data_IF_651613960863
#
_entry.id   IF_651613960863
#
_cell.length_a   1.000
_cell.length_b   1.000
_cell.length_c   1.000
_cell.angle_alpha   90.00
_cell.angle_beta   90.00
_cell.angle_gamma   90.00
#
_symmetry.space_group_name_H-M   'P 1'
#
loop_
_entity.id
_entity.type
_entity.pdbx_description
1 polymer ?
#
# COMPACT_ATOMS: atom_id res chain seq x y z
N UNK A 1 4.35 -2.17 -16.86
CA UNK A 1 3.08 -2.65 -16.33
C UNK A 1 2.50 -1.82 -15.07
N UNK A 2 1.70 -1.20 -14.69
CA UNK A 2 0.95 -0.54 -13.84
C UNK A 2 0.02 -1.31 -13.36
N UNK A 3 -0.77 -0.65 -12.22
CA UNK A 3 -2.11 -1.31 -11.61
C UNK A 3 -3.36 -2.04 -12.35
N UNK A 4 -3.61 -0.79 -13.51
CA UNK A 4 -4.19 -1.63 -14.53
C UNK A 4 -4.12 -2.22 -15.46
N UNK A 5 -2.66 -2.35 -15.79
CA UNK A 5 -2.38 -3.78 -16.57
C UNK A 5 -2.19 -4.90 -15.67
N UNK A 6 -1.81 -5.16 -14.55
CA UNK A 6 -1.98 -6.14 -13.64
C UNK A 6 -3.40 -6.51 -13.40
N UNK A 7 -3.99 -5.54 -13.45
CA UNK A 7 -5.87 -5.73 -12.80
C UNK A 7 -6.34 -6.49 -13.98
N UNK A 8 -5.91 -6.42 -15.68
CA UNK A 8 -6.30 -7.26 -16.78
C UNK A 8 -5.49 -8.25 -17.02
N UNK A 9 -5.02 -8.39 -16.12
CA UNK A 9 -3.24 -9.54 -16.69
C UNK A 9 -3.93 -10.62 -16.05
N UNK A 10 -4.02 -10.15 -14.67
CA UNK A 10 -4.47 -11.49 -13.68
C UNK A 10 -5.87 -11.56 -12.66
N UNK A 11 -7.10 -11.95 -13.95
CA UNK A 11 -7.76 -11.84 -13.42
C UNK A 11 -8.51 -12.68 -12.26
N UNK A 12 -7.80 -13.65 -11.77
CA UNK A 12 -7.55 -14.60 -10.84
C UNK A 12 -7.70 -14.12 -9.40
N UNK A 13 -6.53 -12.95 -9.39
CA UNK A 13 -6.15 -12.32 -8.02
C UNK A 13 -6.87 -10.67 -8.24
N UNK A 14 -7.35 -10.29 -8.54
CA UNK A 14 -8.51 -9.40 -8.52
C UNK A 14 -8.59 -8.92 -6.96
N UNK A 15 -8.98 -9.74 -6.24
CA UNK A 15 -9.79 -9.22 -4.87
C UNK A 15 -7.69 -8.46 -4.03
N UNK A 16 -6.79 -8.96 -4.36
CA UNK A 16 -5.82 -8.42 -3.84
C UNK A 16 -5.66 -7.03 -3.95
N UNK A 17 -6.24 -6.16 -5.19
CA UNK A 17 -6.59 -4.71 -5.58
C UNK A 17 -7.41 -4.49 -4.24
N UNK A 18 -8.19 -4.99 -3.57
CA UNK A 18 -9.42 -4.35 -3.35
C UNK A 18 -9.24 -4.58 -1.46
N UNK A 19 -8.61 -3.47 -1.25
CA UNK A 19 -7.99 -3.11 0.01
C UNK A 19 -8.62 -3.51 1.18
N UNK A 20 -9.94 -3.20 1.23
CA UNK A 20 -10.75 -3.98 2.42
C UNK A 20 -10.56 -5.68 2.51
N UNK A 21 -10.55 -6.09 1.12
CA UNK A 21 -10.26 -7.32 1.87
C UNK A 21 -8.93 -7.99 2.01
N UNK A 22 -8.14 -7.05 1.26
CA UNK A 22 -6.24 -7.12 1.70
C UNK A 22 -6.76 -7.08 3.16
N UNK A 23 -7.46 -5.99 3.69
CA UNK A 23 -7.35 -5.61 5.34
C UNK A 23 -7.64 -6.72 6.14
N UNK A 24 -9.08 -7.48 5.88
CA UNK A 24 -9.62 -8.39 6.17
C UNK A 24 -8.71 -9.85 6.37
N UNK A 25 -8.55 -9.98 4.96
CA UNK A 25 -7.47 -11.27 4.93
C UNK A 25 -6.49 -10.98 5.91
N UNK A 26 -5.61 -10.04 6.03
CA UNK A 26 -4.48 -10.16 7.08
C UNK A 26 -4.97 -9.23 8.66
N UNK A 27 -6.41 -10.11 8.96
CA UNK A 27 -7.18 -9.87 10.24
C UNK A 27 -6.43 -8.32 10.71
N UNK A 28 -6.67 -7.41 10.04
CA UNK A 28 -6.65 -5.90 10.85
C UNK A 28 -7.83 -5.88 11.10
N UNK A 29 -7.81 -4.80 12.05
CA UNK A 29 -8.83 -3.98 12.39
C UNK A 29 -9.59 -3.35 11.18
N UNK A 30 -10.74 -3.62 10.99
CA UNK A 30 -11.58 -2.43 9.96
C UNK A 30 -12.63 -2.81 9.50
N UNK A 31 -13.60 -1.66 8.79
CA UNK A 31 -14.91 -2.31 8.18
C UNK A 31 -15.44 -1.74 6.94
N UNK A 32 -16.02 -1.73 6.49
CA UNK A 32 -16.48 -1.20 5.12
C UNK A 32 -17.47 0.23 5.48
N UNK A 33 -18.21 0.55 4.45
CA UNK A 33 -18.99 1.90 5.00
C UNK A 33 -20.36 1.15 5.35
N UNK A 34 -20.91 1.35 6.18
CA UNK A 34 -21.92 1.27 7.24
C UNK A 34 -21.82 -0.05 8.35
N UNK A 35 -20.34 -0.55 8.56
CA UNK A 35 -19.66 -1.00 9.84
C UNK A 35 -19.28 -0.04 10.74
N UNK A 36 -19.58 -0.09 11.94
CA UNK A 36 -18.75 0.78 12.79
C UNK A 36 -17.77 -0.32 13.39
N UNK A 37 -16.66 0.61 14.06
CA UNK A 37 -15.78 -0.11 15.20
C UNK A 37 -16.66 -0.36 16.37
N UNK A 38 -16.15 -1.23 17.07
CA UNK A 38 -16.43 -1.56 18.54
C UNK A 38 -15.74 -0.28 19.66
N UNK A 39 -15.08 0.06 19.29
CA UNK A 39 -14.33 0.96 20.10
C UNK A 39 -14.19 2.13 19.64
N UNK A 40 -14.14 3.44 19.72
CA UNK A 40 -13.26 4.65 19.43
C UNK A 40 -11.40 4.48 19.31
N UNK A 41 -11.56 4.80 18.09
CA UNK A 41 -9.95 4.23 17.43
C UNK A 41 -9.76 5.46 16.33
N UNK A 42 -8.27 5.78 16.00
CA UNK A 42 -7.57 6.47 14.78
C UNK A 42 -7.77 5.78 13.64
N UNK A 43 -8.18 5.89 12.88
CA UNK A 43 -8.21 5.18 11.53
C UNK A 43 -7.72 5.75 10.38
N UNK A 44 -7.26 4.81 9.15
CA UNK A 44 -7.91 5.83 7.76
C UNK A 44 -8.24 5.21 7.29
N UNK A 45 -8.95 6.21 6.36
CA UNK A 45 -10.33 5.77 5.90
C UNK A 45 -10.17 6.16 4.52
N UNK A 46 -10.11 4.90 3.18
CA UNK A 46 -9.78 5.32 2.43
C UNK A 46 -10.45 4.72 1.00
N UNK A 47 -10.31 4.90 -0.15
CA UNK A 47 -11.23 3.91 -1.32
C UNK A 47 -10.62 2.51 -1.31
N UNK A 48 -12.02 1.60 -1.43
CA UNK A 48 -11.63 0.44 -1.51
C UNK A 48 -10.63 -0.14 -3.03
N UNK A 49 -11.06 0.39 -3.75
CA UNK A 49 -10.05 0.61 -5.08
C UNK A 49 -9.82 1.37 -5.07
N UNK A 50 -8.31 1.49 -5.69
CA UNK A 50 -7.74 3.34 -6.16
C UNK A 50 -6.45 2.49 -7.15
N UNK A 51 -6.61 2.05 -8.24
CA UNK A 51 -5.41 1.44 -9.14
C UNK A 51 -4.70 2.66 -9.29
N UNK A 52 -5.06 4.17 -9.48
CA UNK A 52 -4.01 5.10 -10.15
C UNK A 52 -3.48 5.21 -8.53
N UNK A 53 -3.17 4.69 -7.37
CA UNK A 53 -1.76 4.68 -6.22
C UNK A 53 -2.26 6.01 -5.43
N UNK A 54 -0.97 6.08 -4.82
CA UNK A 54 -0.77 7.69 -4.33
C UNK A 54 -1.71 8.19 -2.82
N UNK A 55 -2.52 6.98 -2.44
CA UNK A 55 -3.20 7.53 -1.49
C UNK A 55 -4.93 8.43 -1.99
N UNK A 56 -4.60 8.40 -2.80
CA UNK A 56 -5.90 9.54 -3.40
C UNK A 56 -7.26 9.20 -2.84
N UNK A 57 -7.96 10.03 -1.63
CA UNK A 57 -9.02 10.20 -1.45
C UNK A 57 -8.71 9.35 0.29
N UNK A 58 -7.34 9.05 0.42
CA UNK A 58 -7.35 8.64 1.78
C UNK A 58 -7.22 9.63 3.06
N UNK A 59 -7.85 9.53 4.06
CA UNK A 59 -7.24 10.61 5.37
C UNK A 59 -7.78 9.80 6.89
N UNK A 60 -6.86 10.48 7.89
CA UNK A 60 -7.11 10.26 8.87
C UNK A 60 -7.90 10.95 9.49
N UNK A 61 -8.74 9.52 10.67
CA UNK A 61 -10.29 10.01 11.09
C UNK A 61 -10.36 9.72 12.30
N UNK A 62 -10.83 10.13 13.57
CA UNK A 62 -10.86 9.43 14.66
C UNK A 62 -12.19 8.75 14.46
N UNK A 63 -13.06 7.83 14.79
CA UNK A 63 -14.18 6.92 14.33
C UNK A 63 -14.74 6.98 15.77
N UNK A 64 -15.87 7.15 16.27
CA UNK A 64 -16.67 7.06 17.69
C UNK A 64 -17.04 5.11 17.09
N UNK A 65 -17.20 4.85 18.54
CA UNK A 65 -17.66 3.44 18.61
C UNK A 65 -18.68 3.57 18.52
N UNK A 66 -19.53 2.39 17.35
CA UNK A 66 -21.28 2.66 16.81
C UNK A 66 -21.45 4.00 15.84
N UNK A 67 -20.70 4.58 15.32
CA UNK A 67 -20.73 5.27 14.26
C UNK A 67 -20.22 5.01 12.90
N UNK A 68 -21.55 4.19 12.34
CA UNK A 68 -21.66 3.41 11.13
C UNK A 68 -21.86 4.20 10.13
N UNK A 69 -21.99 5.49 10.16
CA UNK A 69 -22.16 6.81 9.08
C UNK A 69 -20.63 7.53 8.77
N UNK A 70 -19.55 6.98 9.37
CA UNK A 70 -18.55 7.63 9.71
C UNK A 70 -17.81 7.64 7.96
N UNK A 71 -17.82 6.20 7.17
CA UNK A 71 -17.52 6.13 6.24
C UNK A 71 -18.63 6.33 5.30
N UNK A 72 -18.59 6.92 3.80
CA UNK A 72 -19.33 6.68 2.58
C UNK A 72 -18.75 5.56 1.90
N UNK A 73 -20.06 5.02 0.65
CA UNK A 73 -20.14 3.99 0.26
C UNK A 73 -18.87 3.90 -0.58
N UNK A 74 -18.14 2.83 -0.80
CA UNK A 74 -16.67 2.30 -1.52
C UNK A 74 -15.60 3.04 -0.52
N UNK A 75 -15.48 3.31 0.55
CA UNK A 75 -14.55 3.82 1.37
C UNK A 75 -14.74 2.28 2.72
N UNK A 76 -13.73 1.78 3.03
CA UNK A 76 -13.80 1.61 4.61
C UNK A 76 -12.74 2.31 5.41
N UNK A 77 -12.77 1.94 6.31
CA UNK A 77 -12.30 2.14 7.67
C UNK A 77 -11.18 0.84 7.73
N UNK A 78 -9.78 1.44 8.38
CA UNK A 78 -9.09 0.37 8.49
C UNK A 78 -8.20 0.98 10.01
N UNK A 79 -8.13 0.19 10.97
CA UNK A 79 -7.38 1.31 12.24
C UNK A 79 -5.58 1.73 11.61
N UNK A 80 -5.40 2.73 12.24
CA UNK A 80 -4.58 3.27 11.82
C UNK A 80 -2.91 3.05 12.23
N UNK A 81 -2.02 2.43 10.91
CA UNK A 81 -1.03 2.09 11.77
C UNK A 81 0.20 3.23 11.79
N UNK A 82 1.43 2.86 12.86
CA UNK A 82 2.56 4.03 12.83
C UNK A 82 3.69 3.20 12.83
N UNK A 83 4.62 4.43 12.35
CA UNK A 83 5.89 3.53 12.05
C UNK A 83 6.55 3.76 10.81
N UNK A 84 7.38 2.92 10.38
CA UNK A 84 8.34 3.03 9.17
C UNK A 84 7.45 2.84 7.75
N UNK A 85 7.11 3.57 6.62
CA UNK A 85 6.46 3.49 5.84
C UNK A 85 7.69 2.36 5.01
N UNK A 86 7.46 1.23 4.44
CA UNK A 86 8.41 0.46 3.34
C UNK A 86 7.66 -0.22 2.30
N UNK A 87 8.52 0.58 1.26
CA UNK A 87 7.61 -0.58 -0.24
C UNK A 87 8.55 -1.38 -0.59
N UNK A 88 8.58 -2.75 -0.73
CA UNK A 88 9.20 -3.42 -1.00
C UNK A 88 8.53 -4.19 -1.99
N UNK A 89 9.64 -4.56 -3.34
CA UNK A 89 9.43 -5.50 -4.44
C UNK A 89 9.96 -7.07 -3.63
N UNK A 90 9.71 -7.89 -3.78
CA UNK A 90 9.52 -9.53 -3.76
C UNK A 90 9.29 -10.32 -4.82
N UNK A 91 10.44 -11.29 -5.44
CA UNK A 91 10.23 -12.33 -5.80
C UNK A 91 9.93 -13.75 -5.50
N UNK A 92 9.46 -14.69 -5.96
CA UNK A 92 8.92 -16.06 -5.21
C UNK A 92 10.01 -16.76 -5.53
N UNK A 93 10.53 -17.58 -5.04
CA UNK A 93 11.31 -18.48 -5.09
C UNK A 93 11.00 -19.91 -4.66
N UNK A 94 10.28 -20.49 -5.91
CA UNK A 94 10.04 -21.94 -5.44
C UNK A 94 10.88 -22.95 -4.93
N UNK A 95 11.00 -24.00 -3.96
CA UNK A 95 11.89 -24.84 -3.76
C UNK A 95 11.11 -26.00 -2.40
N UNK A 96 12.01 -26.44 -1.94
CA UNK A 96 11.91 -26.95 -0.64
C UNK A 96 11.48 -26.58 0.29
N UNK A 97 11.54 -24.95 0.69
CA UNK A 97 11.09 -23.63 1.46
C UNK A 97 10.61 -22.63 0.72
N UNK A 98 9.30 -22.84 0.16
CA UNK A 98 8.77 -21.58 -1.35
C UNK A 98 9.10 -20.27 -0.44
N UNK A 99 9.33 -19.28 -0.77
CA UNK A 99 9.64 -18.24 0.19
C UNK A 99 9.70 -16.89 -0.60
N UNK A 100 9.01 -15.90 -0.39
CA UNK A 100 9.37 -14.58 -0.95
C UNK A 100 11.18 -13.95 -0.87
N UNK A 101 11.57 -13.65 -2.07
CA UNK A 101 12.55 -12.91 -1.84
C UNK A 101 13.03 -11.43 -1.61
N UNK A 102 12.82 -10.14 -1.19
CA UNK A 102 13.27 -9.01 -1.32
C UNK A 102 14.55 -8.56 -2.27
N UNK A 103 13.71 -7.98 -3.64
CA UNK A 103 14.69 -7.84 -4.50
C UNK A 103 14.55 -5.91 -4.65
N UNK A 104 14.19 -5.05 -4.12
CA UNK A 104 14.17 -3.57 -3.97
C UNK A 104 13.42 -3.48 -2.71
N UNK A 105 13.99 -2.61 -2.20
CA UNK A 105 13.27 -1.92 -0.41
C UNK A 105 13.66 -0.48 -0.55
N UNK A 106 12.61 0.34 -0.09
CA UNK A 106 12.42 1.47 -0.22
C UNK A 106 11.57 2.23 1.31
N UNK A 107 12.01 3.14 2.16
CA UNK A 107 11.61 4.03 3.20
C UNK A 107 11.11 5.07 2.62
N UNK A 108 9.88 5.36 2.60
CA UNK A 108 8.95 6.44 2.18
C UNK A 108 9.06 7.58 3.36
N UNK A 109 9.29 8.79 3.30
CA UNK A 109 9.25 9.81 4.62
C UNK A 109 8.19 11.01 3.99
N UNK A 110 7.15 11.47 4.86
CA UNK A 110 6.00 11.98 4.72
C UNK A 110 6.33 13.27 5.80
N UNK A 111 6.59 14.29 5.08
CA UNK A 111 6.44 15.92 6.02
C UNK A 111 5.08 15.77 6.39
N UNK A 112 5.18 16.70 8.12
CA UNK A 112 3.90 16.28 8.82
C UNK A 112 2.83 17.06 8.31
N UNK A 113 3.29 17.91 7.23
CA UNK A 113 1.80 18.92 7.21
C UNK A 113 1.45 18.34 5.74
N UNK A 114 1.74 17.61 4.99
CA UNK A 114 1.69 16.78 3.33
C UNK A 114 0.33 15.63 3.75
N UNK A 115 -0.52 15.96 2.59
CA UNK A 115 -1.40 15.17 2.78
C UNK A 115 -0.85 13.52 2.29
N UNK A 116 -1.45 12.36 2.95
CA UNK A 116 -1.07 11.30 2.93
C UNK A 116 -0.56 10.72 1.56
N UNK A 117 -1.00 11.29 0.29
CA UNK A 117 -0.38 10.72 -0.78
C UNK A 117 1.04 11.37 -1.36
N UNK A 118 1.66 12.25 -0.45
CA UNK A 118 3.18 13.25 -0.88
C UNK A 118 3.95 13.28 0.08
N UNK A 119 4.73 12.23 -0.56
CA UNK A 119 5.96 11.62 0.59
C UNK A 119 7.38 12.49 -0.17
N UNK A 120 7.79 13.62 0.47
CA UNK A 120 8.64 14.22 0.26
C UNK A 120 10.16 13.31 -0.13
N UNK A 121 10.48 11.93 -0.03
CA UNK A 121 11.51 11.56 -0.20
C UNK A 121 11.32 9.69 -0.80
N UNK A 122 12.16 9.46 -0.81
CA UNK A 122 12.46 7.41 -0.50
C UNK A 122 13.79 7.22 -0.62
N UNK A 123 13.90 6.90 -0.01
CA UNK A 123 14.91 6.61 0.85
C UNK A 123 15.38 4.42 0.28
N UNK A 124 16.44 4.10 -0.21
CA UNK A 124 16.36 2.94 -0.54
C UNK A 124 17.36 2.07 0.82
N UNK A 125 17.08 1.28 0.86
CA UNK A 125 17.08 0.41 2.29
C UNK A 125 17.96 -1.22 1.58
N UNK A 126 18.82 -1.90 2.53
CA UNK A 126 19.24 -2.82 2.31
C UNK A 126 18.09 -3.93 2.11
N UNK A 127 18.57 -5.08 1.99
CA UNK A 127 17.34 -5.95 1.12
C UNK A 127 17.28 -6.95 2.44
N UNK A 128 18.13 -6.69 3.94
CA UNK A 128 17.64 -7.54 4.90
C UNK A 128 16.88 -6.54 6.10
N UNK A 129 16.69 -5.52 5.46
CA UNK A 129 15.79 -4.54 6.08
C UNK A 129 14.09 -4.90 5.44
N UNK A 130 13.92 -5.81 4.73
CA UNK A 130 12.71 -5.75 4.01
C UNK A 130 12.00 -6.69 5.25
N UNK A 131 10.77 -6.21 5.19
CA UNK A 131 9.84 -7.00 6.20
C UNK A 131 9.39 -8.50 5.71
N UNK A 132 9.42 -9.17 6.83
CA UNK A 132 8.84 -10.38 6.13
C UNK A 132 7.07 -10.45 5.49
N UNK A 133 7.23 -11.16 4.13
CA UNK A 133 6.19 -11.43 4.24
C UNK A 133 5.14 -12.37 4.32
N UNK A 134 3.99 -11.75 4.89
CA UNK A 134 3.07 -12.74 5.48
C UNK A 134 2.59 -13.99 4.58
N UNK A 135 2.06 -14.92 5.36
CA UNK A 135 1.88 -16.45 4.46
C UNK A 135 1.15 -16.55 3.40
N UNK A 136 -0.09 -15.32 4.03
CA UNK A 136 -1.58 -15.19 3.15
C UNK A 136 -1.18 -14.75 1.78
N UNK A 137 0.05 -13.91 1.64
CA UNK A 137 0.57 -13.73 0.34
C UNK A 137 0.71 -14.93 -0.72
N UNK A 138 1.67 -16.29 -0.09
CA UNK A 138 1.86 -17.34 -0.66
C UNK A 138 0.71 -17.90 -1.86
N UNK A 139 -0.83 -17.35 -1.99
CA UNK A 139 -1.71 -17.65 -2.49
C UNK A 139 -1.13 -17.00 -4.27
N UNK A 140 -0.80 -15.61 -4.24
CA UNK A 140 0.35 -14.93 -5.29
C UNK A 140 1.49 -15.64 -5.87
N UNK A 141 1.92 -16.81 -5.10
CA UNK A 141 2.94 -17.59 -5.85
C UNK A 141 3.07 -17.58 -7.34
N UNK A 142 2.40 -17.46 -8.11
CA UNK A 142 2.40 -17.74 -9.82
C UNK A 142 2.93 -16.13 -10.50
N UNK A 143 2.67 -14.92 -9.76
CA UNK A 143 3.05 -13.81 -9.92
C UNK A 143 4.51 -13.42 -9.55
N UNK A 144 5.45 -13.02 -10.38
CA UNK A 144 6.85 -13.27 -10.92
C UNK A 144 7.60 -12.54 -9.71
N UNK A 145 6.48 -11.23 -9.83
CA UNK A 145 7.19 -10.32 -8.73
C UNK A 145 5.80 -9.03 -8.12
N UNK A 146 5.99 -9.48 -6.95
CA UNK A 146 4.74 -8.26 -6.20
C UNK A 146 5.45 -7.42 -5.77
N UNK A 147 4.87 -6.05 -5.47
CA UNK A 147 5.52 -5.13 -4.51
C UNK A 147 4.63 -4.97 -3.62
N UNK A 148 4.77 -4.84 -1.75
CA UNK A 148 4.10 -4.55 -1.04
C UNK A 148 4.35 -3.75 0.06
N UNK A 149 3.53 -2.92 0.21
CA UNK A 149 3.85 -1.57 0.88
C UNK A 149 3.52 -1.80 2.33
N UNK A 150 4.27 -1.59 3.42
CA UNK A 150 3.76 -1.69 4.89
C UNK A 150 4.12 -0.74 5.38
N UNK A 151 3.49 -0.35 6.67
CA UNK A 151 3.46 0.13 7.90
C UNK A 151 4.17 -0.27 9.13
N UNK A 152 5.48 -0.15 9.40
CA UNK A 152 5.25 -1.15 10.89
C UNK A 152 5.19 -2.54 10.23
N UNK A 153 5.73 -3.28 9.48
CA UNK A 153 5.96 -4.65 9.26
C UNK A 153 4.34 -5.32 9.31
N UNK A 154 2.83 -4.12 8.99
CA UNK A 154 1.76 -4.23 8.85
C UNK A 154 1.87 -4.08 7.23
N UNK A 155 1.11 -5.17 6.43
CA UNK A 155 0.70 -4.92 4.88
C UNK A 155 -0.33 -3.59 4.72
N UNK A 156 -0.25 -2.89 4.14
CA UNK A 156 -1.36 -1.91 3.53
C UNK A 156 -1.64 -1.97 2.33
N UNK A 157 -1.05 -2.57 1.41
CA UNK A 157 -1.22 -3.09 -0.02
C UNK A 157 -0.21 -3.50 -0.51
N UNK A 158 -1.04 -4.36 -1.69
CA UNK A 158 0.23 -5.43 -2.36
C UNK A 158 -0.08 -5.02 -3.94
N UNK A 159 0.50 -4.84 -4.38
CA UNK A 159 0.60 -4.47 -6.34
C UNK A 159 0.77 -5.97 -7.12
N UNK A 160 0.19 -6.78 -7.80
CA UNK A 160 0.48 -7.66 -8.85
C UNK A 160 2.00 -6.76 -9.40
N UNK A 161 2.83 -6.47 -9.59
CA UNK A 161 4.01 -6.28 -10.29
C UNK A 161 4.66 -5.28 -8.99
N UNK A 162 6.19 -5.11 -10.40
CA UNK A 162 7.63 -4.22 -9.44
C UNK A 162 7.06 -2.96 -8.88
N UNK A 163 7.14 -2.30 -8.03
CA UNK A 163 7.82 -0.67 -8.42
C UNK A 163 7.99 -0.36 -9.08
N UNK A 164 7.19 0.91 -10.54
CA UNK A 164 7.57 1.30 -11.41
C UNK A 164 8.78 2.44 -10.64
N UNK A 165 9.18 2.70 -9.59
CA UNK A 165 10.17 3.56 -8.72
C UNK A 165 11.26 3.00 -9.81
N UNK A 166 12.70 4.34 -9.80
CA UNK A 166 13.61 4.38 -10.82
C UNK A 166 14.65 3.61 -9.33
N UNK A 167 15.58 2.73 -10.18
CA UNK A 167 16.68 2.20 -9.03
C UNK A 167 17.83 3.39 -8.40
N UNK A 168 17.16 4.39 -7.99
CA UNK A 168 18.28 5.17 -7.25
C UNK A 168 18.79 4.63 -5.74
N UNK A 169 19.40 5.14 -5.15
CA UNK A 169 19.65 5.42 -3.47
C UNK A 169 18.81 6.41 -2.96
N UNK A 170 18.06 7.23 -3.81
CA UNK A 170 17.33 8.36 -3.33
C UNK A 170 16.69 8.94 -4.18
N UNK A 171 15.78 8.83 -3.90
CA UNK A 171 14.12 9.65 -5.00
C UNK A 171 13.66 10.73 -4.26
N UNK A 172 13.82 11.94 -5.04
CA UNK A 172 12.66 13.10 -4.36
C UNK A 172 11.71 13.16 -5.26
N UNK A 173 10.88 12.76 -4.83
CA UNK A 173 9.47 12.65 -6.02
C UNK A 173 8.84 14.30 -5.91
N UNK A 174 8.97 15.08 -7.16
CA UNK A 174 8.22 16.14 -7.57
C UNK A 174 7.06 16.19 -7.95
N UNK A 175 6.20 17.00 -7.16
CA UNK A 175 4.65 16.75 -7.70
C UNK A 175 4.27 18.29 -8.95
N UNK A 176 4.47 17.87 -9.94
CA UNK A 176 3.73 18.91 -10.80
C UNK A 176 1.86 18.99 -10.81
N UNK A 177 1.97 20.16 -10.49
CA UNK A 177 0.78 20.78 -10.41
C UNK A 177 0.17 20.92 -11.84
N UNK A 178 0.81 21.29 -13.10
CA UNK A 178 0.56 21.88 -14.63
C UNK A 178 -0.60 20.35 -14.98
N UNK A 179 -1.58 21.32 -15.25
CA UNK A 179 -2.42 20.61 -16.31
C UNK A 179 -3.34 19.45 -15.81
N UNK A 180 -3.89 19.69 -14.26
CA UNK A 180 -4.64 18.51 -13.99
C UNK A 180 -4.45 17.25 -13.77
N UNK A 181 -3.15 16.65 -14.20
CA UNK A 181 -2.52 15.41 -14.32
C UNK A 181 -1.08 15.39 -13.39
N UNK A 182 -1.36 14.57 -11.72
CA UNK A 182 -0.42 14.94 -10.97
C UNK A 182 0.52 13.44 -12.16
N UNK A 183 1.70 14.33 -12.15
CA UNK A 183 2.85 13.69 -12.51
C UNK A 183 4.04 13.37 -11.55
N UNK A 184 4.88 12.31 -11.12
CA UNK A 184 6.02 12.02 -10.52
C UNK A 184 7.17 12.22 -11.60
N UNK A 185 7.68 13.65 -11.26
CA UNK A 185 9.08 13.53 -11.70
C UNK A 185 10.22 13.47 -10.59
N UNK A 186 11.47 12.71 -11.14
CA UNK A 186 12.34 12.22 -9.91
C UNK A 186 13.17 13.34 -10.21
N UNK A 187 13.54 13.60 -9.23
CA UNK A 187 15.09 14.65 -9.27
C UNK A 187 16.20 13.72 -9.30
N UNK A 188 16.78 14.47 -10.26
CA UNK A 188 17.94 13.42 -10.40
C UNK A 188 19.26 14.64 -8.92
N UNK A 189 19.94 14.18 -8.84
CA UNK A 189 20.85 14.63 -7.49
C UNK A 189 22.43 14.61 -8.14
#
# INVERSE_FOLDING_TARGET
>A
MDDDDAYLKYPKYRNWFNKLWVAEKLEHNCGPSGVAPEQTLECIVRPIYNLAGMGVGARFQTIEAGDCRATKPGYFWCERFYGRHISACYRFQSGVKPLWIPIKVYEGFQNKNETLSQFSEWKRLSLDEAPIVPRELNDLSFIPIINVEFIDNKVIEVHLRSSPDPNYDHIIPVWAHDLGKKKWYMGQN
#
